data_IF_257775705985
#
_entry.id   IF_257775705985
#
_cell.length_a   1.000
_cell.length_b   1.000
_cell.length_c   1.000
_cell.angle_alpha   90.00
_cell.angle_beta   90.00
_cell.angle_gamma   90.00
#
_symmetry.space_group_name_H-M   'P 1'
#
loop_
_entity.id
_entity.type
_entity.pdbx_description
1 polymer ?
#
# COMPACT_ATOMS: atom_id res chain seq x y z
N UNK A 1 2.03 -17.18 -13.61
CA UNK A 1 1.85 -15.49 -13.59
C UNK A 1 2.68 -15.42 -14.73
N UNK A 2 2.28 -14.66 -15.53
CA UNK A 2 3.00 -14.09 -16.88
C UNK A 2 3.64 -12.59 -16.35
N UNK A 3 5.05 -12.46 -16.38
CA UNK A 3 5.50 -11.38 -16.28
C UNK A 3 5.98 -10.50 -17.40
N UNK A 4 6.17 -9.72 -17.40
CA UNK A 4 6.87 -8.25 -18.29
C UNK A 4 7.45 -7.69 -17.69
N UNK A 5 8.46 -7.68 -18.88
CA UNK A 5 9.89 -6.63 -18.37
C UNK A 5 9.40 -5.38 -19.06
N UNK A 6 9.42 -4.29 -18.29
CA UNK A 6 9.23 -3.02 -18.73
C UNK A 6 10.62 -2.21 -18.25
N UNK A 7 11.18 -1.15 -18.88
CA UNK A 7 12.23 -0.34 -18.55
C UNK A 7 11.57 1.01 -17.93
N UNK A 8 12.12 1.22 -16.83
CA UNK A 8 11.19 2.58 -16.07
C UNK A 8 12.57 3.82 -15.44
N UNK A 9 12.20 4.64 -15.51
CA UNK A 9 13.55 5.79 -15.48
C UNK A 9 12.30 6.26 -13.56
N UNK A 10 13.24 6.03 -12.49
CA UNK A 10 12.77 6.27 -11.40
C UNK A 10 13.34 7.40 -10.57
N UNK A 11 12.70 8.32 -9.74
CA UNK A 11 13.91 8.82 -8.63
C UNK A 11 15.11 8.29 -8.40
N UNK A 12 16.71 8.30 -8.10
CA UNK A 12 17.58 7.90 -7.47
C UNK A 12 17.45 7.27 -6.14
N UNK A 13 16.33 8.22 -5.47
CA UNK A 13 16.28 7.78 -3.83
C UNK A 13 15.24 7.00 -4.06
N UNK A 14 14.05 6.54 -4.77
CA UNK A 14 13.35 4.91 -4.49
C UNK A 14 14.28 4.13 -4.34
N UNK A 15 15.03 4.38 -6.10
CA UNK A 15 15.78 3.14 -6.44
C UNK A 15 16.57 2.73 -5.19
N UNK A 16 17.47 3.60 -4.41
CA UNK A 16 17.75 3.36 -3.28
C UNK A 16 17.07 2.86 -1.78
N UNK A 17 16.04 3.44 -1.79
CA UNK A 17 15.54 2.84 -0.70
C UNK A 17 15.41 0.89 -1.22
N UNK A 18 14.68 0.82 -2.18
CA UNK A 18 14.49 -0.73 -3.25
C UNK A 18 15.62 -1.29 -2.77
N UNK A 19 16.58 -1.11 -3.21
CA UNK A 19 18.07 -1.48 -3.33
C UNK A 19 18.09 -2.33 -1.77
N UNK A 20 18.18 -0.59 -0.80
CA UNK A 20 17.92 -1.03 1.08
C UNK A 20 17.20 -2.40 1.67
N UNK A 21 15.94 -2.27 0.69
CA UNK A 21 14.76 -3.40 1.15
C UNK A 21 15.90 -4.68 0.55
N UNK A 22 15.79 -4.55 -0.18
CA UNK A 22 16.80 -6.03 -0.99
C UNK A 22 18.18 -6.56 0.06
N UNK A 23 18.92 -5.35 -0.11
CA UNK A 23 19.83 -5.63 1.03
C UNK A 23 19.52 -6.48 2.59
N UNK A 24 18.05 -5.57 3.49
CA UNK A 24 18.25 -6.00 4.90
C UNK A 24 17.33 -7.30 4.41
N UNK A 25 17.16 -7.83 3.27
CA UNK A 25 15.83 -9.47 3.08
C UNK A 25 14.81 -9.01 3.42
N UNK A 26 14.58 -7.82 3.29
CA UNK A 26 12.86 -7.62 3.35
C UNK A 26 12.20 -7.15 1.98
N UNK A 27 12.83 -7.83 0.97
CA UNK A 27 12.19 -7.51 -0.06
C UNK A 27 13.22 -8.61 -1.01
N UNK A 28 12.84 -9.67 -2.31
CA UNK A 28 13.83 -10.85 -2.49
C UNK A 28 14.71 -10.09 -4.20
N UNK A 29 13.85 -9.20 -4.43
CA UNK A 29 14.82 -8.17 -5.59
C UNK A 29 13.79 -6.91 -5.93
N UNK A 30 14.54 -5.86 -6.18
CA UNK A 30 14.11 -4.68 -6.90
C UNK A 30 12.49 -5.12 -7.70
N UNK A 31 12.42 -5.87 -8.03
CA UNK A 31 10.85 -5.94 -9.05
C UNK A 31 9.77 -6.83 -7.97
N UNK A 32 10.40 -7.41 -7.24
CA UNK A 32 9.37 -7.98 -6.25
C UNK A 32 8.94 -6.47 -5.22
N UNK A 33 9.91 -5.71 -5.35
CA UNK A 33 9.67 -4.74 -3.89
C UNK A 33 8.64 -3.59 -4.39
N UNK A 34 9.14 -3.36 -6.09
CA UNK A 34 8.37 -2.69 -6.91
C UNK A 34 6.91 -3.07 -7.34
N UNK A 35 6.61 -4.63 -7.54
CA UNK A 35 5.42 -5.10 -7.50
C UNK A 35 4.59 -4.72 -6.28
N UNK A 36 5.74 -5.17 -5.50
CA UNK A 36 4.45 -4.94 -4.05
C UNK A 36 3.71 -3.55 -3.21
N UNK A 37 4.90 -2.80 -3.55
CA UNK A 37 4.47 -1.27 -3.93
C UNK A 37 2.97 -0.81 -4.73
N UNK A 38 3.26 -1.29 -5.97
CA UNK A 38 2.59 -1.07 -7.05
C UNK A 38 0.76 -1.81 -6.68
N UNK A 39 0.95 -3.25 -6.04
CA UNK A 39 0.00 -3.91 -5.51
C UNK A 39 -0.78 -3.13 -4.51
N UNK A 40 0.34 -2.66 -3.16
CA UNK A 40 -0.40 -1.91 -2.18
C UNK A 40 -1.28 -0.68 -3.07
N UNK A 41 -0.70 -0.01 -3.83
CA UNK A 41 -1.63 1.35 -4.45
C UNK A 41 -2.54 1.00 -5.29
N UNK A 42 -2.57 -0.18 -5.86
CA UNK A 42 -3.81 -0.53 -6.60
C UNK A 42 -4.74 -0.95 -5.26
N UNK A 43 -4.43 -2.08 -4.49
CA UNK A 43 -5.51 -2.47 -3.28
C UNK A 43 -5.86 -1.12 -2.92
N UNK A 44 -5.38 0.00 -2.16
CA UNK A 44 -5.79 0.97 -1.72
C UNK A 44 -6.51 1.90 -2.33
N UNK A 45 -6.32 2.18 -3.59
CA UNK A 45 -7.20 2.98 -4.78
C UNK A 45 -8.44 2.06 -4.66
N UNK A 46 -8.40 1.09 -5.21
CA UNK A 46 -9.32 -0.35 -4.92
C UNK A 46 -10.37 0.35 -4.26
N UNK A 47 -10.12 0.07 -2.73
CA UNK A 47 -10.47 0.28 -1.33
C UNK A 47 -11.54 1.29 -1.22
N UNK A 48 -10.64 2.79 -2.02
CA UNK A 48 -11.30 3.83 -1.83
C UNK A 48 -12.33 4.31 -2.74
N UNK A 49 -12.37 3.65 -4.12
CA UNK A 49 -13.22 3.34 -4.95
C UNK A 49 -14.57 2.89 -4.58
N UNK A 50 -14.17 1.99 -3.93
CA UNK A 50 -15.75 0.65 -3.34
C UNK A 50 -16.25 1.86 -2.17
N UNK A 51 -14.97 2.47 -1.64
CA UNK A 51 -16.02 3.15 -0.36
C UNK A 51 -16.46 4.19 -0.74
N UNK A 52 -16.30 5.20 -1.86
CA UNK A 52 -16.67 5.86 -2.67
C UNK A 52 -18.43 5.52 -3.38
N UNK A 53 -17.91 4.72 -3.93
CA UNK A 53 -19.92 4.12 -4.32
C UNK A 53 -20.31 3.79 -2.87
N UNK A 54 -19.67 3.15 -1.86
CA UNK A 54 -20.67 3.26 -1.03
C UNK A 54 -21.33 3.99 -0.40
N UNK A 55 -20.68 5.48 -0.02
CA UNK A 55 -21.46 6.36 0.12
C UNK A 55 -21.77 7.14 -0.57
N UNK A 56 -21.22 7.41 -2.00
CA UNK A 56 -22.15 8.33 -2.91
C UNK A 56 -21.27 9.94 -2.86
N UNK A 57 -20.23 9.99 -1.81
CA UNK A 57 -19.14 11.00 -1.38
C UNK A 57 -18.66 10.71 -0.22
N UNK A 58 -17.64 11.46 0.55
CA UNK A 58 -17.09 11.57 1.91
C UNK A 58 -17.88 11.07 2.85
N UNK A 59 -17.87 10.12 3.88
CA UNK A 59 -18.07 8.76 4.74
C UNK A 59 -18.84 10.03 5.34
N UNK A 60 -20.04 9.72 6.70
CA UNK A 60 -20.39 10.59 7.64
C UNK A 60 -19.35 10.61 8.87
N UNK A 61 -19.35 11.79 9.15
CA UNK A 61 -18.15 12.12 10.55
C UNK A 61 -18.26 11.12 11.24
N UNK A 62 -19.52 10.34 11.70
CA UNK A 62 -19.33 9.27 13.21
C UNK A 62 -18.79 8.19 12.70
N UNK A 63 -19.33 7.66 11.30
CA UNK A 63 -18.48 6.69 11.46
C UNK A 63 -17.29 6.61 10.41
N UNK A 64 -16.54 7.41 10.16
CA UNK A 64 -15.36 7.80 10.27
C UNK A 64 -14.84 7.45 10.99
N UNK A 65 -14.79 8.33 12.28
CA UNK A 65 -14.84 8.63 13.47
C UNK A 65 -14.54 7.03 14.41
N UNK A 66 -15.29 6.09 13.99
CA UNK A 66 -15.30 5.03 14.37
C UNK A 66 -14.48 3.94 13.97
N UNK A 67 -14.24 4.19 12.37
CA UNK A 67 -13.58 3.29 12.15
C UNK A 67 -11.51 3.88 12.44
N UNK A 68 -11.85 5.13 12.52
CA UNK A 68 -10.07 5.70 12.80
C UNK A 68 -10.01 4.80 14.23
N UNK A 69 -11.22 4.65 15.59
CA UNK A 69 -10.84 3.98 16.55
C UNK A 69 -10.67 2.56 16.72
N UNK A 70 -11.93 1.93 15.57
CA UNK A 70 -11.50 0.48 15.55
C UNK A 70 -10.18 -0.08 15.18
N UNK A 71 -9.68 0.55 14.12
CA UNK A 71 -8.68 0.78 13.18
C UNK A 71 -6.85 0.80 14.10
N UNK A 72 -7.08 1.89 14.44
CA UNK A 72 -6.43 2.11 15.75
C UNK A 72 -5.84 0.98 16.97
N UNK A 73 -7.08 0.04 17.18
CA UNK A 73 -6.81 -0.81 18.11
C UNK A 73 -6.64 -2.51 17.82
N UNK A 74 -6.84 -2.09 16.58
CA UNK A 74 -6.43 -3.52 15.45
C UNK A 74 -4.71 -3.47 15.44
N UNK A 75 -4.60 -2.22 14.76
CA UNK A 75 -2.99 -2.27 14.88
C UNK A 75 -1.69 -2.39 15.66
N UNK A 76 -2.51 -1.84 16.95
CA UNK A 76 -2.14 -2.26 18.37
C UNK A 76 -2.11 -3.26 18.47
N UNK A 77 -2.96 -4.50 18.34
CA UNK A 77 -2.86 -5.65 19.07
C UNK A 77 -1.91 -6.75 17.66
N UNK A 78 -1.74 -6.30 16.22
CA UNK A 78 -0.66 -6.91 15.62
C UNK A 78 0.57 -6.48 16.02
N UNK A 79 0.95 -5.11 16.84
CA UNK A 79 2.34 -5.13 17.22
C UNK A 79 2.76 -5.93 19.09
N UNK A 80 1.94 -7.19 19.06
CA UNK A 80 2.27 -7.73 20.20
C UNK A 80 2.25 -9.38 19.71
#
# INVERSE_FOLDING_TARGET
MRTERVTVSLPAELVAEARDAVRRGTARSISSYIAEAVSARQLRDRSLAALADLYGGPPPPDELAEARRTLRLVHRAAAV
#
